data_IF_181948569532
#
_entry.id   IF_181948569532
#
_cell.length_a   1.000
_cell.length_b   1.000
_cell.length_c   1.000
_cell.angle_alpha   90.00
_cell.angle_beta   90.00
_cell.angle_gamma   90.00
#
_symmetry.space_group_name_H-M   'P 1'
#
loop_
_entity.id
_entity.type
_entity.pdbx_description
1 polymer ?
#
# COMPACT_ATOMS: atom_id res chain seq x y z
N UNK A 1 -3.32 -12.46 -11.70
CA UNK A 1 -3.68 -13.99 -11.58
C UNK A 1 -4.26 -14.31 -10.25
N UNK A 2 -4.51 -15.26 -10.09
CA UNK A 2 -4.90 -16.59 -8.47
C UNK A 2 -4.04 -16.08 -7.72
N UNK A 3 -2.50 -15.97 -7.98
CA UNK A 3 -1.46 -16.27 -6.49
C UNK A 3 -1.47 -14.37 -6.29
N UNK A 4 -2.36 -13.52 -6.51
CA UNK A 4 -2.21 -12.35 -6.10
C UNK A 4 -4.18 -12.07 -5.69
N UNK A 5 -4.88 -12.80 -5.26
CA UNK A 5 -5.74 -12.96 -4.96
C UNK A 5 -6.43 -13.76 -4.05
N UNK A 6 -6.99 -12.90 -2.77
CA UNK A 6 -7.16 -13.90 -1.75
C UNK A 6 -8.55 -13.29 -0.84
N UNK A 7 -9.03 -14.32 -0.67
CA UNK A 7 -10.22 -14.57 -0.18
C UNK A 7 -10.46 -14.75 1.47
N UNK A 8 -9.14 -15.56 1.94
CA UNK A 8 -9.12 -16.50 3.10
C UNK A 8 -9.36 -15.49 4.27
N UNK A 9 -9.97 -15.97 5.34
CA UNK A 9 -10.37 -14.80 6.14
C UNK A 9 -9.78 -14.53 7.27
N UNK A 10 -8.27 -15.23 7.43
CA UNK A 10 -6.88 -14.49 8.15
C UNK A 10 -6.22 -13.10 7.21
N UNK A 11 -6.68 -13.30 5.74
CA UNK A 11 -5.99 -12.66 5.22
C UNK A 11 -6.59 -11.18 5.41
N UNK A 12 -7.76 -11.49 4.80
CA UNK A 12 -9.06 -9.92 4.99
C UNK A 12 -9.27 -9.47 6.06
N UNK A 13 -9.11 -9.96 7.46
CA UNK A 13 -8.59 -9.54 8.46
C UNK A 13 -7.80 -8.73 9.18
N UNK A 14 -6.32 -9.04 8.64
CA UNK A 14 -5.18 -8.79 8.50
C UNK A 14 -5.24 -7.29 8.23
N UNK A 15 -5.85 -7.22 6.33
CA UNK A 15 -6.44 -5.76 5.83
C UNK A 15 -7.44 -5.09 5.74
N UNK A 16 -8.16 -5.33 6.91
CA UNK A 16 -9.28 -4.83 7.79
C UNK A 16 -9.50 -4.05 8.92
N UNK A 17 -7.67 -3.59 9.18
CA UNK A 17 -7.87 -2.82 10.24
C UNK A 17 -6.23 -2.05 10.11
N UNK A 18 -6.33 -0.77 11.02
CA UNK A 18 -4.75 -0.42 10.81
C UNK A 18 -4.89 -0.45 12.69
N UNK A 19 -3.88 0.70 13.60
CA UNK A 19 -3.38 0.91 14.54
C UNK A 19 -4.66 1.37 15.51
N UNK A 20 -5.60 1.59 14.53
CA UNK A 20 -6.80 2.92 15.57
C UNK A 20 -7.51 1.77 16.60
N UNK A 21 -8.52 2.04 16.82
CA UNK A 21 -9.18 1.85 18.05
C UNK A 21 -10.66 1.91 17.61
N UNK A 22 -10.86 1.30 15.69
CA UNK A 22 -11.96 1.06 15.37
C UNK A 22 -11.84 -0.56 15.62
N UNK A 23 -13.41 -0.85 15.46
CA UNK A 23 -13.61 -2.10 14.94
C UNK A 23 -12.62 -3.02 13.70
N UNK A 24 -12.25 -4.23 13.45
CA UNK A 24 -11.70 -4.79 12.23
C UNK A 24 -13.32 -5.27 11.40
N UNK A 25 -12.88 -4.38 10.08
CA UNK A 25 -13.81 -4.25 9.05
C UNK A 25 -13.02 -4.70 7.99
N UNK A 26 -13.13 -6.05 7.61
CA UNK A 26 -12.64 -6.51 6.61
C UNK A 26 -13.12 -6.18 5.16
N UNK A 27 -12.47 -6.32 4.17
CA UNK A 27 -12.53 -6.12 2.61
C UNK A 27 -13.56 -7.54 2.27
N UNK A 28 -13.86 -8.04 1.44
CA UNK A 28 -14.79 -9.09 0.86
C UNK A 28 -13.25 -9.71 -0.37
N UNK A 29 -12.26 -8.83 -0.73
CA UNK A 29 -11.25 -9.98 -1.55
C UNK A 29 -10.03 -8.60 -0.94
N UNK A 30 -8.61 -9.22 -0.94
CA UNK A 30 -7.23 -8.38 -0.73
C UNK A 30 -7.15 -8.89 -2.20
N UNK A 31 -6.38 -8.28 -3.42
CA UNK A 31 -5.73 -8.23 -4.70
C UNK A 31 -4.64 -7.55 -4.42
N UNK A 32 -3.22 -8.18 -4.60
CA UNK A 32 -1.90 -7.36 -5.15
C UNK A 32 -1.75 -7.06 -6.38
N UNK A 33 -1.77 -5.93 -6.86
CA UNK A 33 -1.38 -5.15 -7.48
C UNK A 33 0.36 -5.51 -7.72
N UNK A 34 1.00 -5.26 -9.09
CA UNK A 34 2.24 -5.60 -9.31
C UNK A 34 2.78 -4.31 -10.72
N UNK A 35 1.94 -3.56 -10.77
CA UNK A 35 1.43 -2.66 -12.24
C UNK A 35 0.61 -1.68 -12.27
N UNK A 36 1.08 -0.43 -12.64
CA UNK A 36 0.26 0.81 -12.79
C UNK A 36 -1.07 0.00 -13.54
N UNK A 37 -0.50 -0.67 -14.69
CA UNK A 37 -1.64 -1.11 -15.65
C UNK A 37 -2.96 -2.14 -14.81
N UNK A 38 -2.25 -3.12 -14.05
CA UNK A 38 -3.32 -3.86 -13.14
C UNK A 38 -3.87 -2.86 -12.25
N UNK A 39 -3.39 -1.69 -10.92
CA UNK A 39 -4.70 -0.83 -10.60
C UNK A 39 -5.22 -0.24 -11.47
N UNK A 40 -5.04 0.45 -12.85
CA UNK A 40 -5.91 1.10 -13.66
C UNK A 40 -7.03 -0.16 -13.91
N UNK A 41 -6.96 -1.26 -14.21
CA UNK A 41 -7.40 -2.46 -15.08
C UNK A 41 -8.89 -2.36 -13.38
N UNK A 42 -8.01 -2.89 -11.87
CA UNK A 42 -9.13 -2.89 -10.83
C UNK A 42 -10.03 -1.81 -10.92
N UNK A 43 -9.28 -0.51 -11.02
CA UNK A 43 -10.22 0.98 -10.49
C UNK A 43 -11.29 0.47 -11.82
N UNK A 44 -11.30 0.30 -12.95
CA UNK A 44 -12.03 0.50 -13.94
C UNK A 44 -12.96 -0.81 -13.70
N UNK A 45 -12.96 -1.66 -13.08
CA UNK A 45 -13.69 -3.38 -13.28
C UNK A 45 -14.55 -2.61 -11.99
N UNK A 46 -13.75 -2.07 -10.76
CA UNK A 46 -14.53 -1.46 -9.24
C UNK A 46 -15.60 -0.42 -9.69
N UNK A 47 -15.24 0.34 -10.66
CA UNK A 47 -15.99 1.63 -10.81
C UNK A 47 -17.16 1.41 -11.57
N UNK A 48 -17.12 0.14 -12.38
CA UNK A 48 -18.01 -0.40 -13.78
C UNK A 48 -19.39 -1.33 -12.93
N UNK A 49 -18.65 -2.08 -11.68
CA UNK A 49 -19.61 -2.61 -10.95
C UNK A 49 -20.11 -2.26 -9.57
N UNK A 50 -19.41 -0.52 -9.44
CA UNK A 50 -20.22 0.03 -8.18
C UNK A 50 -19.91 -0.64 -6.99
N UNK A 51 -18.35 -1.21 -7.10
CA UNK A 51 -17.63 -1.66 -5.78
C UNK A 51 -16.77 -0.57 -5.12
N UNK A 52 -16.85 -0.91 -3.80
CA UNK A 52 -15.98 -0.02 -2.84
C UNK A 52 -14.56 0.00 -3.13
N UNK A 53 -13.21 0.50 -3.50
CA UNK A 53 -11.73 0.72 -3.35
C UNK A 53 -11.18 0.84 -2.10
N UNK A 54 -10.17 0.23 -1.21
CA UNK A 54 -9.64 0.45 -0.43
C UNK A 54 -8.35 0.21 -0.49
N UNK A 55 -7.29 0.84 -0.93
CA UNK A 55 -5.67 1.35 -0.38
C UNK A 55 -5.27 0.15 0.39
N UNK A 56 -4.15 -0.11 0.66
CA UNK A 56 -3.09 -0.56 1.49
C UNK A 56 -2.29 -0.61 1.30
N UNK A 57 -1.03 -0.40 2.47
CA UNK A 57 0.22 -0.06 2.52
C UNK A 57 0.33 -1.07 3.90
N UNK A 58 0.74 -0.50 5.03
CA UNK A 58 1.32 -1.08 5.94
C UNK A 58 0.27 -1.18 7.17
N UNK A 59 -0.67 -1.23 6.98
CA UNK A 59 -1.92 -0.87 8.04
C UNK A 59 -1.68 -0.38 8.88
N UNK A 60 -0.74 0.64 9.00
CA UNK A 60 -0.30 1.62 10.39
C UNK A 60 -0.97 2.46 10.44
N UNK A 61 -2.04 3.01 9.63
CA UNK A 61 -2.98 4.67 9.92
C UNK A 61 -3.28 4.32 11.67
N UNK A 62 -3.80 5.42 12.12
CA UNK A 62 -4.51 5.77 13.14
C UNK A 62 -5.76 5.70 13.35
N UNK A 63 -6.52 6.35 12.43
CA UNK A 63 -8.10 6.88 11.71
C UNK A 63 -8.94 5.86 11.46
N UNK A 64 -8.95 4.62 11.18
CA UNK A 64 -9.39 3.79 10.43
C UNK A 64 -9.65 3.71 8.94
N UNK A 65 -8.20 4.22 8.26
CA UNK A 65 -8.21 4.81 6.93
C UNK A 65 -8.88 3.46 6.30
N UNK A 66 -7.93 2.02 6.58
CA UNK A 66 -8.01 0.88 5.95
C UNK A 66 -9.64 0.06 6.07
N UNK A 67 -10.52 0.57 6.82
CA UNK A 67 -11.19 -0.58 7.42
C UNK A 67 -12.39 -0.44 6.29
N UNK A 68 -12.91 -1.48 5.50
CA UNK A 68 -13.56 -2.13 4.63
C UNK A 68 -14.84 -1.95 5.08
N UNK A 69 -15.43 -0.45 5.90
CA UNK A 69 -17.08 -0.28 6.36
C UNK A 69 -18.03 -0.76 5.21
N UNK A 70 -17.64 -0.71 3.99
CA UNK A 70 -18.48 -0.91 2.82
C UNK A 70 -18.63 -2.06 2.42
N UNK A 71 -17.21 -3.77 2.94
CA UNK A 71 -16.61 -4.17 1.86
C UNK A 71 -16.21 -3.78 0.99
N UNK A 72 -15.97 -4.51 -0.36
CA UNK A 72 -15.24 -4.12 -1.09
C UNK A 72 -14.11 -5.07 -1.53
N UNK A 73 -13.03 -4.43 -2.45
CA UNK A 73 -11.68 -4.58 -2.67
C UNK A 73 -10.86 -3.91 -2.14
N UNK A 74 -10.25 -4.48 -1.29
CA UNK A 74 -8.68 -4.24 -0.74
C UNK A 74 -7.41 -4.32 -1.48
N UNK A 75 -7.11 -3.16 -2.25
CA UNK A 75 -5.62 -3.95 -2.62
C UNK A 75 -4.55 -3.01 -2.17
N UNK A 76 -3.50 -3.95 -2.28
CA UNK A 76 -2.55 -4.02 -1.11
C UNK A 76 -0.89 -3.62 -2.10
N UNK A 77 -0.55 -2.72 -2.22
CA UNK A 77 0.46 -2.07 -3.06
C UNK A 77 1.76 -2.62 -2.34
N UNK A 78 2.36 -3.20 -1.35
CA UNK A 78 3.59 -3.86 -0.91
C UNK A 78 3.99 -4.22 -2.47
N UNK A 79 3.33 -4.98 -2.73
CA UNK A 79 4.25 -5.55 -4.14
C UNK A 79 4.53 -4.34 -5.07
N UNK A 80 4.30 -3.08 -5.22
CA UNK A 80 5.13 -2.29 -5.89
C UNK A 80 6.01 -1.64 -4.92
N UNK A 81 7.48 -1.94 -4.96
CA UNK A 81 8.00 -1.56 -4.11
C UNK A 81 9.71 -1.63 -4.66
N UNK A 82 9.34 -1.17 -6.12
CA UNK A 82 10.71 -0.69 -6.66
C UNK A 82 11.52 0.90 -6.49
N UNK A 83 12.05 0.99 -6.25
CA UNK A 83 12.80 2.54 -6.43
C UNK A 83 13.49 2.69 -7.93
N UNK A 84 12.89 3.29 -8.85
CA UNK A 84 13.29 3.53 -10.44
C UNK A 84 13.91 4.58 -10.67
N UNK A 85 14.36 5.55 -10.17
CA UNK A 85 15.10 6.93 -10.53
C UNK A 85 15.97 7.69 -9.11
N UNK A 86 16.86 7.63 -9.19
CA UNK A 86 16.90 8.53 -7.89
C UNK A 86 18.36 9.74 -8.75
N UNK A 87 17.80 11.09 -8.72
CA UNK A 87 19.07 12.21 -8.97
C UNK A 87 19.39 12.70 -7.41
N UNK A 88 20.64 12.50 -7.43
CA UNK A 88 21.34 13.03 -6.29
C UNK A 88 21.81 14.81 -6.27
N UNK A 89 21.54 15.02 -7.72
CA UNK A 89 22.02 16.26 -8.18
C UNK A 89 20.58 17.59 -7.60
N UNK A 90 19.28 16.78 -8.04
CA UNK A 90 18.10 17.29 -7.98
C UNK A 90 17.45 17.48 -6.72
N UNK A 91 17.59 16.37 -5.84
CA UNK A 91 17.48 15.72 -4.12
C UNK A 91 16.38 15.04 -4.58
N UNK A 92 16.02 14.50 -5.62
CA UNK A 92 14.44 13.71 -5.77
C UNK A 92 15.18 11.78 -6.54
N UNK A 93 13.76 11.44 -5.80
CA UNK A 93 13.72 10.06 -6.33
C UNK A 93 12.20 9.55 -6.70
N UNK A 94 11.74 8.99 -7.54
CA UNK A 94 10.95 8.22 -8.23
C UNK A 94 10.41 6.88 -7.65
N UNK A 95 9.65 6.55 -6.71
CA UNK A 95 9.44 5.31 -6.76
C UNK A 95 7.91 4.80 -6.61
N UNK A 96 7.58 3.04 -6.68
CA UNK A 96 6.43 2.82 -6.45
C UNK A 96 5.97 3.05 -5.14
N UNK A 97 4.51 2.87 -5.08
CA UNK A 97 3.74 3.12 -3.54
C UNK A 97 4.11 2.14 -2.53
N UNK A 98 4.29 0.91 -3.16
CA UNK A 98 4.58 0.01 -1.74
C UNK A 98 6.42 0.37 -1.13
N UNK A 99 6.74 1.36 -1.68
CA UNK A 99 8.13 1.61 -1.58
C UNK A 99 8.37 2.43 0.55
N UNK A 100 8.80 1.32 1.57
CA UNK A 100 8.87 1.73 3.41
C UNK A 100 9.43 3.00 3.14
N UNK A 101 9.72 4.12 3.70
CA UNK A 101 10.93 5.09 4.39
C UNK A 101 12.12 4.13 5.14
N UNK A 102 11.90 2.87 5.23
CA UNK A 102 13.09 2.54 5.76
C UNK A 102 13.49 1.67 4.56
N UNK A 103 12.97 0.93 3.41
CA UNK A 103 13.66 0.65 2.45
C UNK A 103 14.15 1.64 1.78
N UNK A 104 13.62 2.72 1.21
CA UNK A 104 14.33 4.16 1.05
C UNK A 104 15.16 4.51 1.33
N UNK A 105 15.19 4.39 2.84
CA UNK A 105 16.40 5.08 4.03
C UNK A 105 17.67 3.85 3.66
N UNK A 106 17.26 2.07 3.73
CA UNK A 106 18.39 1.63 3.43
C UNK A 106 18.98 1.77 2.14
N UNK A 107 18.14 2.58 0.86
CA UNK A 107 18.90 2.52 -0.56
C UNK A 107 19.86 3.43 -0.91
N UNK A 108 19.50 4.60 0.01
CA UNK A 108 20.01 6.11 0.06
C UNK A 108 21.29 6.16 1.08
N UNK A 109 21.62 4.81 1.47
CA UNK A 109 22.84 4.94 2.14
C UNK A 109 23.97 4.58 1.76
N UNK A 110 25.27 5.63 2.14
CA UNK A 110 26.39 5.72 0.94
C UNK A 110 26.34 6.89 -0.16
N UNK A 111 25.06 7.30 -0.29
CA UNK A 111 25.11 8.56 -1.09
C UNK A 111 25.78 10.09 -0.39
N UNK A 112 25.39 9.86 1.04
CA UNK A 112 24.94 11.18 1.62
C UNK A 112 23.73 12.16 1.90
N UNK A 113 22.93 11.36 1.20
CA UNK A 113 21.20 11.78 1.19
C UNK A 113 20.68 10.81 2.39
N UNK A 114 19.67 11.62 2.75
CA UNK A 114 18.37 10.78 3.20
C UNK A 114 17.24 10.90 3.41
N UNK A 115 16.16 10.58 3.89
CA UNK A 115 14.86 10.73 3.49
C UNK A 115 14.18 11.18 4.66
N UNK A 116 13.90 12.78 5.57
CA UNK A 116 13.74 13.16 6.56
C UNK A 116 12.45 12.87 7.27
N UNK A 117 11.53 12.07 6.50
CA UNK A 117 9.99 11.76 7.30
C UNK A 117 9.99 11.01 8.56
N UNK A 118 8.91 11.08 9.63
CA UNK A 118 9.60 10.98 10.47
C UNK A 118 10.08 11.35 11.80
N UNK A 119 10.12 10.50 13.17
CA UNK A 119 10.46 11.13 13.86
C UNK A 119 11.99 10.79 13.74
N UNK A 120 12.88 11.87 13.92
CA UNK A 120 14.64 12.20 14.05
C UNK A 120 14.93 11.00 15.19
N UNK A 121 15.52 9.79 15.00
CA UNK A 121 16.18 9.04 16.36
C UNK A 121 15.47 7.71 16.63
N UNK A 122 15.11 6.97 15.92
CA UNK A 122 15.47 5.33 16.57
C UNK A 122 16.50 4.35 15.97
#
# INVERSE_FOLDING_TARGET
GAPNVSTATAVREQHGHDESMHPCAPPDVVVWPQAVGQVQELAALCHRCRVPMVPFGTGTGLEGGVNAVQGGVCFDLSRMDAIAELSLEDFSVTVEPGVTRKALNKHLRGTGLWFPVGTVGM
#
